data_IF_787717119056
#
_entry.id   IF_787717119056
#
_cell.length_a   1.000
_cell.length_b   1.000
_cell.length_c   1.000
_cell.angle_alpha   90.00
_cell.angle_beta   90.00
_cell.angle_gamma   90.00
#
_symmetry.space_group_name_H-M   'P 1'
#
loop_
_entity.id
_entity.type
_entity.pdbx_description
1 polymer ?
#
# COMPACT_ATOMS: atom_id res chain seq x y z
N UNK A 1 -2.07 7.38 -17.62
CA UNK A 1 -3.33 8.28 -17.18
C UNK A 1 -3.91 7.43 -18.82
N UNK A 2 -5.23 7.01 -18.06
CA UNK A 2 -6.39 6.98 -19.31
C UNK A 2 -7.04 7.47 -20.63
N UNK A 3 -6.76 7.23 -21.87
CA UNK A 3 -6.68 7.75 -22.81
C UNK A 3 -8.27 7.90 -23.58
N UNK A 4 -8.94 8.09 -22.43
CA UNK A 4 -10.54 8.15 -23.56
C UNK A 4 -11.08 8.98 -22.81
N UNK A 5 -10.83 10.03 -21.65
CA UNK A 5 -11.56 11.36 -21.43
C UNK A 5 -12.66 11.00 -20.90
N UNK A 6 -13.09 10.25 -20.88
CA UNK A 6 -14.21 9.42 -19.82
C UNK A 6 -13.92 9.47 -18.51
N UNK A 7 -13.30 9.25 -18.35
CA UNK A 7 -12.80 9.16 -16.51
C UNK A 7 -10.84 9.74 -16.15
N UNK A 8 -10.94 9.95 -15.16
CA UNK A 8 -9.64 10.21 -14.06
C UNK A 8 -9.11 9.37 -13.29
N UNK A 9 -8.15 9.05 -12.85
CA UNK A 9 -7.26 8.24 -12.02
C UNK A 9 -6.98 9.52 -10.82
N UNK A 10 -7.21 9.32 -9.95
CA UNK A 10 -6.27 9.85 -8.94
C UNK A 10 -5.02 8.56 -8.14
N UNK A 11 -3.67 8.90 -8.28
CA UNK A 11 -2.53 7.92 -8.07
C UNK A 11 -1.72 8.85 -6.92
N UNK A 12 -1.30 8.34 -5.65
CA UNK A 12 -0.75 8.82 -4.68
C UNK A 12 0.68 7.46 -5.03
N UNK A 13 1.91 7.62 -5.38
CA UNK A 13 3.05 7.01 -5.74
C UNK A 13 3.98 7.44 -4.87
N UNK A 14 4.49 8.62 -4.40
CA UNK A 14 5.07 8.98 -3.35
C UNK A 14 4.84 8.24 -1.49
N UNK A 15 5.98 7.60 -1.30
CA UNK A 15 6.26 6.31 -0.24
C UNK A 15 5.82 7.48 0.83
N UNK A 16 6.13 8.65 1.06
CA UNK A 16 6.29 9.65 2.61
C UNK A 16 4.72 9.89 2.63
N UNK A 17 3.69 10.43 1.58
CA UNK A 17 2.63 10.79 1.67
C UNK A 17 1.60 9.50 2.08
N UNK A 18 2.11 8.30 1.29
CA UNK A 18 1.17 6.75 1.58
C UNK A 18 1.58 6.74 2.83
N UNK A 19 2.31 6.64 3.78
CA UNK A 19 2.81 6.40 5.05
C UNK A 19 2.57 7.39 5.64
N UNK A 20 2.57 8.43 5.89
CA UNK A 20 2.09 9.34 6.76
C UNK A 20 0.99 10.29 6.30
N UNK A 21 0.40 9.88 5.37
CA UNK A 21 -1.13 10.40 4.76
C UNK A 21 -1.84 9.42 4.96
N UNK A 22 -2.13 8.45 4.14
CA UNK A 22 -2.66 7.53 3.64
C UNK A 22 -3.09 6.51 4.74
N UNK A 23 -1.96 6.24 5.77
CA UNK A 23 -2.24 5.10 6.44
C UNK A 23 -2.41 5.83 7.67
N UNK A 24 -2.19 6.51 8.21
CA UNK A 24 -3.20 7.40 9.40
C UNK A 24 -4.55 7.63 8.93
N UNK A 25 -4.84 7.87 8.20
CA UNK A 25 -6.19 8.08 7.42
C UNK A 25 -7.04 6.80 7.34
N UNK A 26 -6.92 6.04 6.94
CA UNK A 26 -6.88 4.55 6.97
C UNK A 26 -7.51 3.85 8.27
N UNK A 27 -6.27 4.32 9.14
CA UNK A 27 -6.26 4.30 10.92
C UNK A 27 -7.71 4.89 11.26
N UNK A 28 -7.47 6.23 11.31
CA UNK A 28 -8.89 6.83 11.70
C UNK A 28 -10.07 6.35 11.27
N UNK A 29 -10.06 6.15 10.48
CA UNK A 29 -11.79 5.47 9.66
C UNK A 29 -11.51 4.54 8.52
N UNK A 30 -11.39 3.22 9.53
CA UNK A 30 -11.36 1.88 8.68
C UNK A 30 -11.89 1.83 7.69
N UNK A 31 -11.67 0.90 6.91
CA UNK A 31 -12.67 0.15 5.76
C UNK A 31 -13.37 -0.49 6.39
N UNK A 32 -14.69 -0.68 6.18
CA UNK A 32 -15.81 -1.58 6.58
C UNK A 32 -15.52 -2.90 5.52
N UNK A 33 -14.73 -3.93 5.50
CA UNK A 33 -14.75 -4.92 4.30
C UNK A 33 -13.17 -5.63 3.96
N UNK A 34 -13.14 -6.47 3.42
CA UNK A 34 -11.81 -7.74 2.94
C UNK A 34 -10.50 -6.71 2.32
N UNK A 35 -11.53 -5.58 1.41
CA UNK A 35 -10.67 -4.87 0.93
C UNK A 35 -8.82 -4.52 0.76
N UNK A 36 -8.40 -5.13 0.05
CA UNK A 36 -6.54 -4.86 0.72
C UNK A 36 -5.98 -3.95 1.54
N UNK A 37 -6.44 -3.14 2.20
CA UNK A 37 -5.90 -1.93 3.39
C UNK A 37 -4.77 -2.97 4.44
N UNK A 38 -5.02 -4.04 5.04
CA UNK A 38 -4.47 -4.36 5.74
C UNK A 38 -3.09 -5.39 5.35
N UNK A 39 -3.11 -5.41 3.98
CA UNK A 39 -2.07 -5.90 3.24
C UNK A 39 -1.30 -4.97 3.10
N UNK A 40 -1.92 -3.72 2.45
CA UNK A 40 -0.99 -2.63 2.27
C UNK A 40 -0.03 -1.70 3.54
N UNK A 41 -0.94 -1.64 4.84
CA UNK A 41 -0.05 -1.49 5.57
C UNK A 41 0.73 -2.13 6.25
N UNK A 42 0.61 -3.60 5.79
CA UNK A 42 1.57 -4.47 6.15
C UNK A 42 2.90 -3.73 5.26
N UNK A 43 2.46 -4.33 4.12
CA UNK A 43 4.01 -3.79 2.98
C UNK A 43 4.12 -2.32 2.93
N UNK A 44 3.70 -1.39 3.69
CA UNK A 44 4.38 0.08 3.82
C UNK A 44 4.92 -0.15 5.12
N UNK A 45 4.62 -0.99 6.24
CA UNK A 45 5.75 -1.04 7.30
C UNK A 45 7.47 -1.98 6.92
N UNK A 46 7.35 -2.63 6.37
CA UNK A 46 8.24 -3.49 5.55
C UNK A 46 9.16 -2.28 5.15
N UNK A 47 8.52 -1.58 4.20
CA UNK A 47 9.00 -0.71 3.42
C UNK A 47 9.95 0.89 4.09
N UNK A 48 8.94 0.67 5.35
CA UNK A 48 9.37 2.33 6.45
C UNK A 48 10.83 1.39 6.77
N UNK A 49 11.06 0.06 7.29
CA UNK A 49 11.96 -0.16 7.64
C UNK A 49 12.84 -1.16 6.87
N UNK A 50 12.95 -0.56 6.08
CA UNK A 50 14.08 -0.43 5.03
C UNK A 50 14.32 -2.43 4.69
N UNK A 51 13.46 -3.01 5.23
CA UNK A 51 13.51 -4.31 5.06
C UNK A 51 13.38 -5.07 3.81
N UNK A 52 12.74 -4.31 3.13
CA UNK A 52 12.55 -4.69 1.56
C UNK A 52 14.09 -4.51 0.45
N UNK A 53 14.89 -3.67 1.04
CA UNK A 53 16.02 -4.19 0.33
C UNK A 53 17.28 -5.77 0.99
N UNK A 54 16.37 -6.01 1.96
CA UNK A 54 16.72 -7.99 1.95
C UNK A 54 15.66 -8.63 1.33
N UNK A 55 17.07 -9.80 0.99
CA UNK A 55 16.14 -10.99 0.40
C UNK A 55 14.49 -11.77 1.01
N UNK A 56 15.08 -11.96 2.34
CA UNK A 56 13.84 -12.27 3.16
C UNK A 56 12.37 -11.13 3.66
N UNK A 57 12.77 -9.89 3.41
CA UNK A 57 11.64 -8.96 3.23
C UNK A 57 11.24 -8.80 1.81
N UNK A 58 11.74 -8.99 0.86
CA UNK A 58 11.10 -9.05 -0.55
C UNK A 58 10.43 -10.39 -0.29
N UNK A 59 10.94 -11.28 0.53
CA UNK A 59 10.15 -12.73 -0.03
C UNK A 59 8.73 -12.12 0.90
N UNK A 60 8.90 -11.52 1.79
CA UNK A 60 7.68 -11.36 2.85
C UNK A 60 6.38 -10.51 2.15
N UNK A 61 7.07 -9.17 1.37
CA UNK A 61 6.25 -8.14 0.37
C UNK A 61 5.97 -9.26 -0.59
N UNK A 62 6.15 -10.31 -1.07
CA UNK A 62 5.82 -11.28 -2.40
C UNK A 62 4.82 -12.05 -1.94
N UNK A 63 5.23 -12.68 -0.53
CA UNK A 63 3.56 -13.37 -0.01
C UNK A 63 2.41 -12.42 0.62
N UNK A 64 2.66 -11.34 0.96
CA UNK A 64 1.30 -10.28 1.73
C UNK A 64 0.70 -10.30 0.00
N UNK A 65 1.49 -9.89 -1.61
CA UNK A 65 0.80 -9.43 -2.03
C UNK A 65 0.13 -10.93 -2.90
N UNK A 66 0.83 -12.19 -2.98
CA UNK A 66 0.40 -13.25 -3.75
C UNK A 66 -1.01 -14.24 -2.33
N UNK A 67 -1.10 -13.54 -1.15
CA UNK A 67 -2.05 -14.32 -0.36
C UNK A 67 -3.71 -13.86 -1.26
N UNK A 68 -4.44 -15.15 -0.73
CA UNK A 68 -5.75 -14.56 -1.20
C UNK A 68 -6.69 -13.26 -0.50
#
# INVERSE_FOLDING_TARGET
>A
MRKGGLACDYKMADFNDIYNKLVPFFNKYPLYGTKLLNKFKQAAGIIKHKEHLTQQGLTKLQAINSAP
#
